data_IF_055910230010
#
_entry.id   IF_055910230010
#
_cell.length_a   1.000
_cell.length_b   1.000
_cell.length_c   1.000
_cell.angle_alpha   90.00
_cell.angle_beta   90.00
_cell.angle_gamma   90.00
#
_symmetry.space_group_name_H-M   'P 1'
#
loop_
_entity.id
_entity.type
_entity.pdbx_description
1 polymer ?
#
# COMPACT_ATOMS: atom_id res chain seq x y z
N UNK A 1 65.43 12.23 -11.83
CA UNK A 1 63.26 12.45 -11.31
C UNK A 1 63.33 13.76 -12.09
N UNK A 2 62.15 13.49 -12.44
CA UNK A 2 61.17 14.64 -12.18
C UNK A 2 59.65 14.46 -12.38
N UNK A 3 58.77 14.21 -11.78
CA UNK A 3 57.32 14.20 -11.50
C UNK A 3 56.59 14.78 -12.01
N UNK A 4 55.01 14.26 -12.31
CA UNK A 4 54.32 15.11 -12.74
C UNK A 4 53.34 16.00 -13.63
N UNK A 5 52.35 15.90 -14.25
CA UNK A 5 50.97 15.95 -13.77
C UNK A 5 49.93 15.48 -15.13
N UNK A 6 49.13 14.42 -14.95
CA UNK A 6 48.11 14.02 -15.56
C UNK A 6 46.92 14.92 -15.32
N UNK A 7 46.59 15.90 -15.91
CA UNK A 7 45.17 16.78 -15.91
C UNK A 7 44.21 16.37 -15.95
N UNK A 8 43.41 14.73 -15.35
CA UNK A 8 42.27 14.16 -15.46
C UNK A 8 41.20 15.45 -15.52
N UNK A 9 40.26 16.13 -16.93
CA UNK A 9 39.21 16.38 -16.83
C UNK A 9 38.29 15.63 -16.36
N UNK A 10 38.00 15.53 -15.51
CA UNK A 10 36.59 14.99 -15.00
C UNK A 10 35.07 16.03 -15.77
N UNK A 11 34.61 15.48 -16.71
CA UNK A 11 33.86 16.04 -17.44
C UNK A 11 32.05 15.71 -16.47
N UNK A 12 31.82 16.91 -15.50
CA UNK A 12 30.35 16.65 -14.61
C UNK A 12 29.38 16.23 -15.46
N UNK A 13 28.76 14.97 -15.78
CA UNK A 13 27.54 14.99 -16.34
C UNK A 13 26.49 15.38 -15.82
N UNK A 14 25.87 16.61 -15.54
CA UNK A 14 24.88 17.20 -15.12
C UNK A 14 23.54 16.78 -15.56
N UNK A 15 22.81 17.63 -15.83
CA UNK A 15 21.26 16.54 -15.68
C UNK A 15 20.68 16.77 -16.96
N UNK A 16 20.85 15.92 -18.24
CA UNK A 16 20.80 15.68 -19.46
C UNK A 16 19.68 14.85 -19.59
N UNK A 17 19.76 13.79 -19.00
CA UNK A 17 18.75 12.29 -18.56
C UNK A 17 17.17 13.21 -18.23
N UNK A 18 17.09 13.87 -17.26
CA UNK A 18 15.99 13.47 -16.61
C UNK A 18 15.04 14.75 -17.51
N UNK A 19 15.80 15.72 -18.52
CA UNK A 19 14.97 16.82 -19.28
C UNK A 19 14.05 15.99 -20.08
N UNK A 20 15.14 14.93 -20.82
CA UNK A 20 14.50 14.10 -22.00
C UNK A 20 13.58 13.56 -21.90
N UNK A 21 13.81 12.74 -19.96
CA UNK A 21 12.21 11.67 -19.90
C UNK A 21 11.02 12.83 -19.52
N UNK A 22 11.16 14.00 -19.48
CA UNK A 22 9.90 15.13 -19.38
C UNK A 22 9.71 15.63 -20.84
N UNK A 23 10.53 15.44 -22.09
CA UNK A 23 10.28 16.35 -23.52
C UNK A 23 9.25 15.30 -24.33
N UNK A 24 9.48 13.88 -23.87
CA UNK A 24 8.66 13.40 -25.03
C UNK A 24 7.08 13.47 -25.13
N UNK A 25 6.28 13.68 -25.79
CA UNK A 25 5.12 13.57 -25.94
C UNK A 25 4.34 12.29 -25.81
N UNK A 26 4.62 11.00 -26.07
CA UNK A 26 4.22 10.17 -25.65
C UNK A 26 3.48 10.15 -24.16
N UNK A 27 5.31 10.01 -23.52
CA UNK A 27 5.13 10.29 -22.21
C UNK A 27 4.28 11.02 -21.29
N UNK A 28 4.13 12.56 -22.10
CA UNK A 28 2.83 13.55 -21.66
C UNK A 28 1.75 12.85 -22.21
N UNK A 29 1.40 12.59 -22.88
CA UNK A 29 0.19 11.65 -23.43
C UNK A 29 -0.66 10.48 -22.21
N UNK A 30 0.56 9.86 -22.06
CA UNK A 30 0.43 8.64 -20.79
C UNK A 30 0.14 9.54 -19.53
N UNK A 31 1.02 10.21 -19.28
CA UNK A 31 1.03 10.74 -17.76
C UNK A 31 -0.32 11.55 -17.67
N UNK A 32 -1.10 12.42 -18.70
CA UNK A 32 -2.42 12.83 -18.98
C UNK A 32 -3.60 11.90 -18.69
N UNK A 33 -3.19 10.71 -19.38
CA UNK A 33 -4.24 9.58 -19.33
C UNK A 33 -4.32 8.79 -17.56
N UNK A 34 -2.75 8.60 -17.49
CA UNK A 34 -3.04 8.57 -15.65
C UNK A 34 -4.00 9.30 -14.73
N UNK A 35 -3.36 10.79 -14.57
CA UNK A 35 -3.94 11.34 -14.09
C UNK A 35 -5.80 11.53 -14.00
N UNK A 36 -5.75 11.69 -15.21
CA UNK A 36 -7.74 11.60 -15.71
C UNK A 36 -8.31 10.31 -15.05
N UNK A 37 -7.76 9.12 -15.11
CA UNK A 37 -7.94 7.62 -14.78
C UNK A 37 -8.03 7.96 -13.57
N UNK A 38 -7.01 8.53 -12.17
CA UNK A 38 -7.27 8.61 -11.00
C UNK A 38 -8.01 9.17 -10.73
N UNK A 39 -8.00 10.95 -11.37
CA UNK A 39 -9.21 11.79 -10.46
C UNK A 39 -10.45 11.43 -10.74
N UNK A 40 -11.10 10.56 -12.00
CA UNK A 40 -12.04 10.14 -12.17
C UNK A 40 -12.64 9.06 -10.86
N UNK A 41 -11.62 7.93 -10.56
CA UNK A 41 -11.44 6.97 -9.99
C UNK A 41 -11.66 7.69 -8.18
N UNK A 42 -11.01 8.37 -7.94
CA UNK A 42 -11.05 9.34 -6.97
C UNK A 42 -11.79 10.20 -6.75
N UNK A 43 -13.16 10.32 -7.48
CA UNK A 43 -14.09 11.51 -7.02
C UNK A 43 -13.98 12.57 -7.21
N UNK A 44 -12.51 13.16 -8.11
CA UNK A 44 -12.46 14.56 -8.05
C UNK A 44 -13.79 15.44 -8.93
N UNK A 45 -14.38 16.17 -8.46
CA UNK A 45 -15.59 17.17 -8.14
C UNK A 45 -16.26 17.10 -9.72
N UNK A 46 -14.61 18.21 -10.81
CA UNK A 46 -15.08 18.03 -12.32
C UNK A 46 -14.63 17.25 -13.07
N UNK A 47 -15.05 17.30 -14.14
CA UNK A 47 -14.79 16.25 -15.13
C UNK A 47 -14.04 16.50 -16.17
N UNK A 48 -13.05 16.12 -15.97
CA UNK A 48 -11.62 16.38 -16.87
C UNK A 48 -11.20 15.81 -18.70
N UNK A 49 -11.40 16.81 -19.52
CA UNK A 49 -10.79 15.91 -21.06
C UNK A 49 -9.19 16.34 -21.18
N UNK A 50 -8.90 15.50 -21.78
CA UNK A 50 -7.34 15.75 -22.35
C UNK A 50 -7.26 16.84 -22.54
N UNK A 51 -7.69 17.79 -23.07
CA UNK A 51 -8.12 19.15 -23.52
C UNK A 51 -7.04 19.95 -23.14
N UNK A 52 -7.63 19.87 -21.52
CA UNK A 52 -7.79 20.62 -20.24
C UNK A 52 -6.21 20.72 -19.79
N UNK A 53 -5.52 19.61 -19.99
CA UNK A 53 -4.14 19.35 -19.57
C UNK A 53 -3.24 19.62 -20.54
N UNK A 54 -3.50 20.47 -21.77
CA UNK A 54 -2.18 21.47 -22.99
C UNK A 54 -2.11 22.64 -22.08
N UNK A 55 -3.16 23.26 -21.71
CA UNK A 55 -2.87 24.60 -20.84
C UNK A 55 -3.69 24.66 -19.52
N UNK A 56 -3.49 24.07 -18.49
CA UNK A 56 -4.51 24.02 -17.27
C UNK A 56 -4.34 25.15 -16.99
N UNK A 57 -5.39 26.26 -16.06
CA UNK A 57 -5.17 27.29 -15.74
C UNK A 57 -4.71 26.88 -13.81
N UNK A 58 -4.31 28.16 -13.67
CA UNK A 58 -3.61 27.80 -12.14
C UNK A 58 -4.71 27.13 -10.95
N UNK A 59 -5.85 27.61 -11.41
CA UNK A 59 -7.18 27.30 -10.09
C UNK A 59 -7.43 25.42 -10.28
N UNK A 60 -7.19 25.26 -11.36
CA UNK A 60 -7.29 23.80 -11.55
C UNK A 60 -6.58 22.61 -11.24
N UNK A 61 -4.85 23.47 -11.52
CA UNK A 61 -3.51 22.70 -11.11
C UNK A 61 -4.03 22.58 -9.31
N UNK A 62 -4.27 23.92 -8.41
CA UNK A 62 -4.08 24.08 -7.52
C UNK A 62 -5.21 23.04 -6.73
N UNK A 63 -6.52 22.93 -6.82
CA UNK A 63 -7.78 21.81 -7.16
C UNK A 63 -7.03 20.60 -6.69
N UNK A 64 -6.17 20.07 -7.89
CA UNK A 64 -5.69 18.93 -8.93
C UNK A 64 -4.83 18.55 -7.69
N UNK A 65 -3.80 19.21 -7.00
CA UNK A 65 -2.66 19.12 -6.10
C UNK A 65 -3.13 19.25 -4.54
N UNK A 66 -4.30 19.83 -4.30
CA UNK A 66 -4.95 19.57 -2.91
C UNK A 66 -5.74 18.46 -2.94
N UNK A 67 -6.47 17.97 -3.79
CA UNK A 67 -6.95 16.96 -4.18
C UNK A 67 -5.95 15.60 -4.10
N UNK A 68 -5.17 15.25 -4.43
CA UNK A 68 -4.39 13.88 -4.85
C UNK A 68 -3.11 14.50 -3.43
N UNK A 69 -2.68 15.48 -2.42
CA UNK A 69 -2.14 15.44 -1.21
C UNK A 69 -2.71 15.52 -0.11
N UNK A 70 -4.02 15.82 -0.06
CA UNK A 70 -5.16 15.39 1.00
C UNK A 70 -4.98 13.73 0.87
N UNK A 71 -4.88 13.23 -0.32
CA UNK A 71 -5.51 11.66 -0.49
C UNK A 71 -4.22 11.21 0.25
N UNK A 72 -2.72 11.50 -0.51
CA UNK A 72 -1.80 10.89 0.13
C UNK A 72 -0.81 11.06 1.31
N UNK A 73 -1.34 12.28 1.96
CA UNK A 73 -0.65 12.87 3.40
C UNK A 73 -2.01 12.54 4.76
N UNK A 74 -3.08 13.38 4.23
CA UNK A 74 -4.11 13.29 5.37
C UNK A 74 -5.19 14.35 5.03
N UNK A 75 -6.23 14.12 5.45
CA UNK A 75 -7.21 15.05 4.85
C UNK A 75 -7.23 16.74 6.00
N UNK A 76 -6.29 16.75 6.94
CA UNK A 76 -5.81 18.60 6.90
C UNK A 76 -4.83 18.98 6.28
N UNK A 77 -3.99 18.58 5.21
CA UNK A 77 -3.66 19.27 4.45
C UNK A 77 -4.53 20.24 3.47
N UNK A 78 -4.08 21.34 3.50
CA UNK A 78 -4.67 21.95 2.64
C UNK A 78 -4.57 23.09 1.54
N UNK A 79 -4.36 22.60 0.40
CA UNK A 79 -3.22 23.30 -0.99
C UNK A 79 -4.21 24.41 -0.98
N UNK A 80 -3.90 25.61 -1.02
CA UNK A 80 -4.58 27.20 -1.70
C UNK A 80 -3.99 28.11 -2.88
N UNK A 81 -4.75 29.09 -3.61
CA UNK A 81 -3.69 29.54 -4.14
C UNK A 81 -1.98 29.77 -3.67
N UNK A 82 -2.77 30.91 -2.06
CA UNK A 82 -2.01 31.51 -1.24
C UNK A 82 -0.40 30.46 -1.18
N UNK A 83 -0.72 29.32 -0.67
CA UNK A 83 0.16 28.34 0.05
C UNK A 83 0.71 27.83 -0.96
N UNK A 84 0.06 27.56 -2.39
CA UNK A 84 0.84 26.29 -2.85
C UNK A 84 2.26 26.39 -3.59
N UNK A 85 2.39 27.48 -3.65
CA UNK A 85 4.16 28.04 -3.78
C UNK A 85 5.36 27.40 -3.02
N UNK A 86 4.58 26.72 -1.63
CA UNK A 86 5.61 27.14 -0.96
C UNK A 86 4.80 25.44 -0.19
N UNK A 87 3.91 25.16 -0.07
CA UNK A 87 3.46 23.76 0.18
C UNK A 87 3.88 22.41 -0.73
N UNK A 88 3.56 22.89 -2.22
CA UNK A 88 3.72 21.96 -3.56
C UNK A 88 5.00 21.32 -2.95
N UNK A 89 6.14 21.75 -3.50
CA UNK A 89 7.88 21.92 -3.29
C UNK A 89 7.64 20.83 -2.10
N UNK A 90 7.56 21.49 -0.91
CA UNK A 90 7.67 20.98 0.13
C UNK A 90 7.06 19.42 0.62
N UNK A 91 5.42 19.04 -0.02
CA UNK A 91 4.93 18.29 0.08
C UNK A 91 5.66 17.17 -0.71
N UNK A 92 5.81 17.10 -1.67
CA UNK A 92 6.74 16.71 -2.58
C UNK A 92 7.90 16.13 -2.47
N UNK A 93 8.79 16.97 -2.23
CA UNK A 93 9.86 16.47 -1.64
C UNK A 93 9.84 15.38 -0.16
N UNK A 94 8.96 16.04 0.60
CA UNK A 94 8.39 14.98 1.83
C UNK A 94 7.94 13.41 1.73
N UNK A 95 7.65 13.44 0.05
CA UNK A 95 7.09 11.84 -0.35
C UNK A 95 8.06 11.58 -1.15
N UNK A 96 9.67 12.28 -0.86
CA UNK A 96 9.96 11.65 -2.15
C UNK A 96 10.49 11.66 -3.41
N UNK A 97 9.87 12.44 -3.85
CA UNK A 97 9.69 12.63 -5.38
C UNK A 97 11.16 12.97 -5.54
N UNK A 98 12.00 12.10 -7.03
CA UNK A 98 12.84 12.34 -7.39
C UNK A 98 13.38 13.62 -7.87
N UNK A 99 12.66 14.64 -8.43
CA UNK A 99 12.85 15.63 -9.38
C UNK A 99 12.41 17.00 -8.29
N UNK A 100 13.45 17.98 -8.40
CA UNK A 100 13.34 19.06 -7.51
C UNK A 100 11.94 19.92 -8.21
N UNK A 101 11.08 20.40 -7.52
CA UNK A 101 10.20 21.59 -7.46
C UNK A 101 10.33 22.67 -7.18
N UNK A 102 10.76 23.89 -7.82
CA UNK A 102 11.46 24.96 -7.41
C UNK A 102 10.47 25.72 -7.49
N UNK A 103 10.32 26.67 -6.16
CA UNK A 103 9.44 27.76 -5.82
C UNK A 103 9.08 28.96 -7.27
N UNK A 104 10.05 28.90 -7.72
CA UNK A 104 10.11 29.78 -8.76
C UNK A 104 9.41 29.15 -10.03
N UNK A 105 9.32 27.84 -10.26
CA UNK A 105 8.87 26.89 -10.86
C UNK A 105 7.08 27.29 -10.53
N UNK A 106 6.46 27.10 -9.27
CA UNK A 106 4.94 27.31 -9.14
C UNK A 106 4.72 28.52 -9.14
N UNK A 107 5.43 29.62 -9.69
CA UNK A 107 4.85 31.21 -10.53
C UNK A 107 4.34 31.13 -11.40
N UNK A 108 4.67 29.61 -12.55
CA UNK A 108 4.01 29.91 -13.58
C UNK A 108 4.11 28.17 -14.37
N UNK A 109 3.45 27.54 -13.37
CA UNK A 109 3.30 25.72 -13.28
C UNK A 109 2.90 25.22 -14.57
N UNK A 110 2.30 26.24 -15.37
CA UNK A 110 1.54 25.81 -16.41
C UNK A 110 2.50 26.53 -17.69
N UNK A 111 3.65 27.01 -17.67
CA UNK A 111 4.65 27.75 -18.49
C UNK A 111 4.99 26.49 -19.35
N UNK A 112 5.33 27.08 -20.84
CA UNK A 112 5.51 25.18 -21.82
C UNK A 112 7.01 24.88 -20.82
N UNK A 113 7.45 25.71 -20.60
CA UNK A 113 9.36 24.58 -20.08
C UNK A 113 8.89 24.34 -18.54
N UNK A 114 7.71 24.72 -17.97
CA UNK A 114 7.98 24.08 -16.29
C UNK A 114 6.40 22.66 -16.25
N UNK A 115 5.56 22.52 -17.61
CA UNK A 115 4.60 22.70 -17.51
C UNK A 115 4.96 20.77 -17.56
N UNK A 116 5.68 19.93 -18.03
CA UNK A 116 6.45 18.75 -18.87
C UNK A 116 7.04 18.09 -17.29
N UNK A 117 7.54 19.19 -16.20
CA UNK A 117 7.70 18.68 -14.86
C UNK A 117 6.52 18.68 -13.89
N UNK A 118 5.87 19.51 -13.75
CA UNK A 118 4.48 19.46 -12.87
C UNK A 118 3.75 17.89 -13.29
N UNK A 119 3.19 17.97 -15.13
CA UNK A 119 2.67 17.04 -15.18
C UNK A 119 3.45 15.45 -14.69
N UNK A 120 4.39 15.40 -15.36
CA UNK A 120 5.37 13.81 -14.18
C UNK A 120 5.07 14.11 -13.15
N UNK A 121 5.11 15.24 -12.09
CA UNK A 121 4.72 15.15 -10.49
C UNK A 121 3.53 14.66 -10.26
N UNK A 122 2.45 15.18 -10.84
CA UNK A 122 0.93 14.84 -10.86
C UNK A 122 1.16 12.90 -11.16
N UNK A 123 1.31 12.65 -12.15
CA UNK A 123 1.60 11.12 -12.95
C UNK A 123 2.07 10.51 -11.99
N UNK A 124 3.41 10.62 -11.23
CA UNK A 124 4.12 9.84 -10.29
C UNK A 124 3.71 9.47 -9.18
N UNK A 125 2.74 10.92 -8.58
CA UNK A 125 1.39 10.94 -7.72
C UNK A 125 0.72 9.89 -7.34
N UNK A 126 -0.07 10.13 -8.63
CA UNK A 126 -1.17 8.79 -9.04
C UNK A 126 -0.63 7.61 -9.03
N UNK A 127 0.29 7.18 -9.87
CA UNK A 127 0.86 6.11 -9.70
C UNK A 127 1.46 5.66 -8.59
N UNK A 128 1.78 6.54 -7.49
CA UNK A 128 1.89 5.99 -6.03
C UNK A 128 0.92 5.90 -5.46
N UNK A 129 -0.27 6.87 -5.44
CA UNK A 129 -1.73 6.29 -4.92
C UNK A 129 -2.28 5.36 -5.69
N UNK A 130 -2.10 4.89 -7.29
CA UNK A 130 -2.81 3.78 -7.44
C UNK A 130 -2.40 2.58 -6.49
N UNK A 131 -0.76 2.39 -6.66
CA UNK A 131 0.45 1.53 -6.23
C UNK A 131 -0.68 0.86 -5.12
N UNK A 132 -0.19 2.08 -3.76
CA UNK A 132 -0.79 1.95 -2.37
C UNK A 132 -1.92 1.76 -2.29
N UNK A 133 -3.57 2.00 -3.23
CA UNK A 133 -4.21 1.12 -3.30
C UNK A 133 -4.64 -0.08 -3.54
N UNK A 134 -3.59 -0.63 -4.51
CA UNK A 134 -3.72 -1.72 -4.67
C UNK A 134 -2.63 -2.85 -4.00
N UNK A 135 -1.88 -2.27 -3.92
CA UNK A 135 -0.73 -3.24 -2.71
C UNK A 135 -1.47 -2.90 -1.04
N UNK A 136 -1.66 -2.11 -0.33
CA UNK A 136 -1.96 -2.57 0.96
C UNK A 136 -3.29 -2.63 0.77
N UNK A 137 -3.97 -2.35 -0.49
CA UNK A 137 -6.01 -3.07 -0.36
C UNK A 137 -5.34 -4.91 -0.29
N UNK A 138 -4.25 -5.19 -0.64
CA UNK A 138 -4.01 -6.62 -0.63
C UNK A 138 -3.10 -7.12 1.02
N UNK A 139 -2.69 -5.98 1.42
CA UNK A 139 -2.13 -6.42 2.76
C UNK A 139 -3.19 -7.19 3.88
N UNK A 140 -3.91 -8.27 4.65
CA UNK A 140 -4.45 -8.83 4.94
C UNK A 140 -4.09 -7.81 6.61
N UNK A 141 -3.39 -7.42 6.84
CA UNK A 141 -2.91 -6.52 7.82
C UNK A 141 -3.94 -5.26 7.93
N UNK A 142 -4.11 -4.64 6.68
CA UNK A 142 -4.56 -3.36 6.29
C UNK A 142 -5.88 -3.53 5.63
N UNK A 143 -6.63 -4.83 5.07
CA UNK A 143 -7.78 -5.17 4.47
C UNK A 143 -8.25 -6.26 5.26
N UNK A 144 -9.35 -6.17 6.03
CA UNK A 144 -9.74 -6.96 6.69
C UNK A 144 -11.17 -7.84 5.79
N UNK A 145 -11.35 -7.65 4.80
CA UNK A 145 -11.54 -8.28 3.56
C UNK A 145 -11.01 -9.39 3.03
N UNK A 146 -9.88 -9.05 3.32
CA UNK A 146 -8.60 -10.47 2.62
C UNK A 146 -8.35 -11.15 3.76
N UNK A 147 -9.70 -12.58 4.58
CA UNK A 147 -8.97 -13.36 5.80
C UNK A 147 -10.01 -14.61 4.75
N UNK A 148 -9.50 -15.63 4.54
CA UNK A 148 -9.03 -16.94 4.28
C UNK A 148 -8.77 -17.78 3.07
N UNK A 149 -7.33 -18.11 3.71
CA UNK A 149 -6.93 -19.37 3.07
C UNK A 149 -6.19 -20.23 3.85
N UNK A 150 -4.57 -19.17 4.55
CA UNK A 150 -3.82 -20.15 5.34
C UNK A 150 -3.93 -20.02 6.90
N UNK A 151 -4.87 -19.73 7.66
CA UNK A 151 -5.08 -19.47 9.09
C UNK A 151 -4.54 -20.79 9.83
N UNK A 152 -3.99 -22.32 9.58
CA UNK A 152 -3.38 -22.62 9.78
C UNK A 152 -2.35 -23.25 10.54
N UNK A 153 -1.60 -22.14 9.93
CA UNK A 153 0.02 -22.19 9.93
C UNK A 153 0.52 -20.90 11.55
N UNK A 154 -0.38 -20.37 12.02
CA UNK A 154 0.23 -19.06 12.75
C UNK A 154 -0.72 -18.86 13.63
N UNK A 155 -0.72 -20.04 14.48
CA UNK A 155 -2.08 -19.93 15.83
C UNK A 155 -1.80 -18.44 16.72
N UNK A 156 -0.49 -18.56 16.62
CA UNK A 156 0.20 -17.19 17.77
C UNK A 156 -0.22 -15.98 17.08
N UNK A 157 0.17 -15.46 15.83
CA UNK A 157 0.19 -14.02 15.14
C UNK A 157 -1.12 -14.04 15.13
N UNK A 158 -2.29 -15.20 15.06
CA UNK A 158 -3.71 -14.60 14.88
C UNK A 158 -4.30 -14.08 16.00
N UNK A 159 -3.69 -14.64 17.16
CA UNK A 159 -4.24 -14.02 18.69
C UNK A 159 -3.80 -12.60 18.97
N UNK A 160 -2.30 -12.38 18.36
CA UNK A 160 -2.06 -11.03 18.96
C UNK A 160 -2.58 -9.69 18.34
N UNK A 161 -2.92 -10.29 16.85
CA UNK A 161 -3.62 -9.52 15.48
C UNK A 161 -5.07 -9.04 16.24
N UNK A 162 -5.95 -10.40 16.06
CA UNK A 162 -7.33 -10.57 16.96
C UNK A 162 -7.51 -9.56 17.68
N UNK A 163 -6.48 -9.87 19.23
CA UNK A 163 -6.81 -9.21 19.82
C UNK A 163 -6.55 -7.28 20.02
N UNK A 164 -5.30 -7.19 19.05
CA UNK A 164 -5.65 -5.60 18.72
C UNK A 164 -6.28 -5.22 17.77
N UNK A 165 -7.14 -5.77 16.80
CA UNK A 165 -8.74 -5.40 16.06
C UNK A 165 -9.33 -5.27 16.88
N UNK A 166 -9.93 -6.17 17.95
CA UNK A 166 -10.55 -5.98 19.11
C UNK A 166 -10.29 -5.11 19.86
N UNK A 167 -9.13 -4.90 20.52
CA UNK A 167 -9.14 -3.40 21.28
C UNK A 167 -9.69 -2.17 20.26
N UNK A 168 -8.81 -2.28 19.36
CA UNK A 168 -9.01 -0.78 18.32
C UNK A 168 -10.42 -0.93 18.04
N UNK A 169 -11.50 -1.77 17.90
CA UNK A 169 -12.85 -1.21 17.85
C UNK A 169 -13.79 -0.88 18.99
N UNK A 170 -13.35 -1.64 19.93
CA UNK A 170 -14.19 -1.49 21.23
C UNK A 170 -13.61 -0.35 22.15
N UNK A 171 -12.77 0.01 22.19
CA UNK A 171 -11.87 1.50 22.79
C UNK A 171 -12.86 2.34 22.37
N UNK A 172 -13.06 2.90 21.16
CA UNK A 172 -14.21 3.88 21.15
C UNK A 172 -15.06 4.05 21.93
N UNK A 173 -15.78 2.64 21.75
CA UNK A 173 -17.15 2.37 22.02
C UNK A 173 -17.10 2.49 23.86
N UNK A 174 -15.99 2.32 24.44
CA UNK A 174 -15.87 1.94 25.88
C UNK A 174 -15.87 3.20 26.61
N UNK A 175 -15.94 4.40 26.28
CA UNK A 175 -15.84 5.82 26.51
C UNK A 175 -13.91 5.74 26.77
N UNK A 176 -13.22 5.39 25.58
CA UNK A 176 -11.88 5.52 25.79
C UNK A 176 -11.71 4.38 27.00
N UNK A 177 -11.94 3.60 26.48
CA UNK A 177 -11.06 2.34 28.00
C UNK A 177 -11.43 2.26 29.21
N UNK A 178 -12.49 2.93 29.41
CA UNK A 178 -13.59 3.19 30.50
C UNK A 178 -13.83 1.95 31.33
N UNK A 179 -14.93 1.50 29.87
CA UNK A 179 -15.76 -0.06 30.42
C UNK A 179 -15.11 -1.14 28.92
N UNK A 180 -14.73 -1.78 29.79
CA UNK A 180 -13.99 -3.10 28.85
C UNK A 180 -14.98 -4.16 28.83
N UNK A 181 -15.78 -4.25 30.11
CA UNK A 181 -16.83 -5.68 30.09
C UNK A 181 -17.07 -6.22 28.65
N UNK A 182 -17.38 -5.50 27.87
CA UNK A 182 -18.21 -5.71 26.24
C UNK A 182 -16.69 -6.36 25.93
N UNK A 183 -15.78 -5.98 25.88
CA UNK A 183 -14.60 -6.35 25.04
C UNK A 183 -14.47 -7.70 25.36
N UNK A 184 -14.23 -8.04 26.76
CA UNK A 184 -13.50 -8.68 28.14
C UNK A 184 -14.49 -10.36 27.48
N UNK A 185 -16.37 -9.61 27.34
CA UNK A 185 -16.96 -10.92 27.26
C UNK A 185 -17.31 -11.44 25.79
N UNK A 186 -16.77 -10.57 24.83
CA UNK A 186 -16.89 -10.91 23.31
C UNK A 186 -15.01 -11.89 23.27
N UNK A 187 -13.92 -11.63 23.95
CA UNK A 187 -13.26 -11.80 23.45
C UNK A 187 -13.06 -13.19 24.32
N UNK A 188 -13.32 -13.68 25.44
CA UNK A 188 -13.86 -14.96 26.41
C UNK A 188 -15.09 -15.81 25.18
N UNK A 189 -16.17 -15.43 24.96
CA UNK A 189 -16.97 -16.40 24.14
C UNK A 189 -15.97 -17.00 22.74
N UNK A 190 -15.09 -15.89 22.57
CA UNK A 190 -14.28 -15.83 21.13
C UNK A 190 -13.37 -17.38 21.60
N UNK A 191 -12.64 -16.66 21.74
CA UNK A 191 -11.33 -17.80 22.72
C UNK A 191 -12.19 -19.43 23.18
N UNK A 192 -13.17 -19.15 23.87
CA UNK A 192 -14.15 -20.64 24.06
C UNK A 192 -14.75 -21.39 22.86
N UNK A 193 -14.63 -20.49 21.91
CA UNK A 193 -15.13 -21.65 20.87
C UNK A 193 -14.17 -22.25 19.78
N UNK A 194 -13.17 -21.24 20.03
CA UNK A 194 -11.48 -21.83 19.36
C UNK A 194 -10.84 -22.88 20.06
N UNK A 195 -10.93 -22.93 21.71
CA UNK A 195 -10.42 -24.11 21.92
C UNK A 195 -11.87 -25.29 22.08
N UNK A 196 -12.97 -25.24 21.92
CA UNK A 196 -13.88 -26.04 21.22
C UNK A 196 -13.75 -26.84 20.23
N UNK A 197 -13.39 -25.82 19.01
CA UNK A 197 -12.90 -26.20 17.39
C UNK A 197 -11.76 -26.76 17.69
N UNK A 198 -10.64 -26.55 18.29
CA UNK A 198 -9.05 -27.33 18.49
C UNK A 198 -9.82 -28.67 19.37
N UNK A 199 -10.38 -28.83 20.48
CA UNK A 199 -10.44 -30.02 20.92
C UNK A 199 -11.16 -30.86 19.66
N UNK A 200 -12.19 -30.43 19.25
CA UNK A 200 -12.87 -31.86 18.28
C UNK A 200 -12.00 -31.92 17.22
N UNK A 201 -11.20 -30.92 16.71
CA UNK A 201 -9.88 -31.30 15.90
C UNK A 201 -9.47 -32.21 16.16
N UNK A 202 -8.21 -32.11 17.59
CA UNK A 202 -7.62 -33.20 18.46
C UNK A 202 -8.44 -34.27 18.35
N UNK A 203 -9.49 -34.23 18.64
CA UNK A 203 -10.49 -35.78 18.91
C UNK A 203 -10.73 -36.80 17.54
N UNK A 204 -10.44 -35.40 16.79
CA UNK A 204 -11.10 -36.28 15.20
C UNK A 204 -9.35 -36.76 14.73
N UNK A 205 -8.47 -36.29 14.59
CA UNK A 205 -6.78 -36.76 14.93
C UNK A 205 -6.94 -37.72 15.63
N UNK A 206 -6.96 -37.95 16.50
CA UNK A 206 -6.90 -39.34 17.47
C UNK A 206 -7.44 -40.70 16.98
N UNK A 207 -9.00 -40.25 16.34
CA UNK A 207 -9.54 -41.29 16.00
C UNK A 207 -8.97 -41.84 14.72
N UNK A 208 -8.80 -41.00 14.14
CA UNK A 208 -7.78 -41.39 12.72
C UNK A 208 -6.47 -41.87 12.63
N UNK A 209 -6.00 -41.66 13.89
CA UNK A 209 -4.59 -42.16 14.16
C UNK A 209 -4.92 -43.78 14.75
N UNK A 210 -5.81 -43.62 15.45
CA UNK A 210 -6.24 -45.28 16.14
C UNK A 210 -6.75 -46.30 15.26
N UNK A 211 -7.30 -45.56 14.25
CA UNK A 211 -7.86 -46.45 12.65
C UNK A 211 -6.88 -47.20 12.18
N UNK A 212 -5.62 -46.14 11.75
CA UNK A 212 -4.58 -46.18 10.92
C UNK A 212 -3.78 -46.97 11.67
N UNK A 213 -3.56 -46.85 13.06
CA UNK A 213 -3.20 -47.78 13.69
C UNK A 213 -3.30 -49.62 13.85
N UNK A 214 -5.32 -49.57 13.78
CA UNK A 214 -5.57 -50.94 14.00
C UNK A 214 -5.62 -51.43 12.67
N UNK A 215 -5.29 -50.75 11.54
CA UNK A 215 -5.12 -51.39 9.90
C UNK A 215 -4.03 -51.69 10.02
N UNK A 216 -2.82 -51.34 10.56
CA UNK A 216 -0.96 -51.42 10.32
C UNK A 216 -0.56 -52.85 11.10
N UNK A 217 -1.96 -53.41 12.12
CA UNK A 217 -1.62 -53.93 13.57
C UNK A 217 -2.17 -55.29 12.55
N UNK A 218 -3.49 -54.85 12.15
CA UNK A 218 -3.93 -55.97 10.82
C UNK A 218 -3.02 -56.86 10.00
N UNK A 219 -2.39 -55.80 8.87
CA UNK A 219 -2.25 -55.81 7.96
C UNK A 219 -0.36 -57.19 8.29
N UNK A 220 0.05 -56.57 9.45
CA UNK A 220 1.29 -57.03 10.24
C UNK A 220 1.20 -58.39 10.45
N UNK A 221 -0.35 -58.78 11.15
CA UNK A 221 -0.99 -59.75 11.54
C UNK A 221 -0.85 -61.04 10.24
N UNK A 222 -1.71 -60.26 9.24
CA UNK A 222 -2.08 -60.72 7.88
C UNK A 222 -0.11 -61.47 7.53
N UNK A 223 0.50 -60.64 7.56
CA UNK A 223 1.89 -60.81 6.60
C UNK A 223 2.41 -61.76 7.44
N UNK A 224 2.96 -61.68 8.75
CA UNK A 224 2.92 -63.16 9.90
C UNK A 224 2.13 -64.17 10.04
N UNK A 225 1.00 -64.49 9.89
CA UNK A 225 0.20 -65.51 8.93
C UNK A 225 1.12 -66.14 7.64
N UNK A 226 1.05 -65.69 6.86
CA UNK A 226 1.27 -65.70 5.25
C UNK A 226 2.80 -66.15 5.77
N UNK A 227 3.55 -65.88 6.71
CA UNK A 227 5.03 -65.99 6.21
C UNK A 227 5.60 -67.23 6.87
N UNK A 228 4.45 -67.56 7.84
CA UNK A 228 4.41 -69.31 8.45
C UNK A 228 3.92 -70.38 7.91
N UNK A 229 3.54 -69.96 6.63
CA UNK A 229 3.11 -71.05 5.46
C UNK A 229 4.16 -71.41 5.27
N UNK A 230 4.58 -72.93 5.04
CA UNK A 230 5.82 -73.70 4.42
C UNK A 230 5.75 -73.60 2.97
#
# INVERSE_FOLDING_TARGET
GSAGTVGRGVGKKGPGGVQQLLGNEEAKRESVKTIIRFLCYSGFPQQLSPKIFVAPPRNLLVEIWNHLLRRACDDSVQVTNENANEEVPRLFKELGYPLTIAKSSMQAPNSAHQWPLHLHALSWLCELLIYESEVFSRDPLLNPAIEKKDALSAGAVVGEEMISRMLLHYYPQSGNGRDLTHLQQSLHSRLQRDVEQLESSIASRERQLARAQQELRRISAELEANAALP
#
